data_IF_493833308595
#
_entry.id   IF_493833308595
#
_cell.length_a   1.000
_cell.length_b   1.000
_cell.length_c   1.000
_cell.angle_alpha   90.00
_cell.angle_beta   90.00
_cell.angle_gamma   90.00
#
_symmetry.space_group_name_H-M   'P 1'
#
loop_
_entity.id
_entity.type
_entity.pdbx_description
1 polymer ?
#
# COMPACT_ATOMS: atom_id res chain seq x y z
N UNK A 1 20.05 -7.07 -5.40
CA UNK A 1 19.35 -5.76 -6.09
C UNK A 1 18.21 -6.42 -6.75
N UNK A 2 17.51 -5.27 -6.65
CA UNK A 2 15.92 -5.64 -6.81
C UNK A 2 16.06 -5.69 -8.39
N UNK A 3 14.68 -6.98 -9.12
CA UNK A 3 14.91 -7.13 -10.15
C UNK A 3 13.58 -7.02 -10.72
N UNK A 4 13.51 -7.02 -12.19
CA UNK A 4 11.71 -6.34 -12.29
C UNK A 4 10.83 -7.55 -11.87
N UNK A 5 11.45 -8.79 -12.06
CA UNK A 5 10.49 -10.11 -11.60
C UNK A 5 10.26 -10.04 -9.89
N UNK A 6 11.24 -9.54 -9.13
CA UNK A 6 10.80 -9.33 -7.96
C UNK A 6 9.93 -8.73 -7.70
N UNK A 7 10.39 -7.27 -8.05
CA UNK A 7 9.53 -6.33 -8.33
C UNK A 7 7.99 -6.46 -8.68
N UNK A 8 7.81 -6.91 -9.61
CA UNK A 8 6.24 -7.59 -10.01
C UNK A 8 5.93 -8.52 -8.71
N UNK A 9 6.41 -9.73 -8.50
CA UNK A 9 6.09 -10.41 -7.65
C UNK A 9 5.48 -9.47 -6.22
N UNK A 10 6.38 -8.92 -5.37
CA UNK A 10 6.20 -8.18 -4.71
C UNK A 10 5.11 -7.13 -4.64
N UNK A 11 4.95 -6.20 -5.87
CA UNK A 11 4.08 -5.44 -6.18
C UNK A 11 2.35 -5.82 -6.02
N UNK A 12 2.52 -7.44 -6.87
CA UNK A 12 1.46 -7.74 -7.15
C UNK A 12 0.33 -8.54 -6.02
N UNK A 13 1.82 -8.33 -5.26
CA UNK A 13 1.50 -9.71 -3.77
C UNK A 13 0.70 -8.09 -2.95
N UNK A 14 1.67 -6.96 -3.25
CA UNK A 14 0.89 -5.90 -2.12
C UNK A 14 -0.36 -5.74 -2.61
N UNK A 15 -0.67 -5.28 -3.91
CA UNK A 15 -2.24 -5.43 -4.79
C UNK A 15 -2.99 -6.54 -4.31
N UNK A 16 -2.84 -7.84 -4.16
CA UNK A 16 -3.46 -8.67 -4.04
C UNK A 16 -3.96 -9.12 -2.38
N UNK A 17 -3.27 -8.20 -1.71
CA UNK A 17 -3.43 -8.56 -0.28
C UNK A 17 -4.15 -7.52 0.10
N UNK A 18 -3.99 -6.08 -0.04
CA UNK A 18 -5.37 -4.82 -0.57
C UNK A 18 -6.62 -5.23 -0.60
N UNK A 19 -6.74 -6.43 -1.68
CA UNK A 19 -8.04 -6.06 -2.36
C UNK A 19 -8.69 -7.27 -1.50
N UNK A 20 -8.02 -8.33 -0.71
CA UNK A 20 -7.98 -9.42 -0.06
C UNK A 20 -8.73 -9.29 1.02
N UNK A 21 -9.51 -9.80 1.93
CA UNK A 21 -10.50 -9.56 3.26
C UNK A 21 -9.83 -9.77 4.22
N UNK A 22 -8.86 -10.34 4.28
CA UNK A 22 -7.79 -11.09 5.12
C UNK A 22 -6.62 -9.64 5.43
N UNK A 23 -6.95 -8.87 6.77
CA UNK A 23 -6.18 -7.65 7.35
C UNK A 23 -4.85 -8.34 7.55
N UNK A 24 -5.20 -9.70 8.69
CA UNK A 24 -3.72 -10.04 8.97
C UNK A 24 -2.26 -10.34 7.73
N UNK A 25 -3.06 -11.04 6.89
CA UNK A 25 -2.17 -11.20 5.37
C UNK A 25 -1.45 -10.31 5.22
N UNK A 26 -2.26 -8.92 4.87
CA UNK A 26 -2.16 -7.73 4.51
C UNK A 26 -0.83 -7.76 4.92
N UNK A 27 -0.67 -7.47 6.69
CA UNK A 27 0.01 -6.61 7.51
C UNK A 27 1.35 -7.63 7.27
N UNK A 28 1.26 -8.72 7.16
CA UNK A 28 2.83 -9.55 7.17
C UNK A 28 3.44 -9.10 6.25
N UNK A 29 3.22 -8.47 5.36
CA UNK A 29 4.45 -8.02 4.23
C UNK A 29 5.27 -6.77 4.40
N UNK A 30 4.60 -6.07 5.76
CA UNK A 30 5.19 -5.16 6.17
C UNK A 30 6.34 -5.43 7.15
N UNK A 31 7.24 -4.56 7.67
CA UNK A 31 8.49 -4.54 8.88
C UNK A 31 7.24 -4.05 9.98
N UNK A 32 7.86 -4.16 11.05
CA UNK A 32 6.90 -3.48 12.45
C UNK A 32 7.04 -2.33 12.64
N UNK A 33 8.51 -1.47 12.14
CA UNK A 33 8.72 -0.24 11.42
C UNK A 33 7.92 0.71 10.00
N UNK A 34 7.14 -0.10 9.73
CA UNK A 34 6.13 0.59 8.27
C UNK A 34 5.73 1.89 9.31
N UNK A 35 5.87 2.47 7.83
CA UNK A 35 5.64 3.87 7.64
C UNK A 35 4.46 3.95 6.11
N UNK A 36 3.06 4.40 5.98
CA UNK A 36 2.49 4.53 5.47
C UNK A 36 2.15 6.04 5.33
N UNK A 37 2.55 6.64 4.12
CA UNK A 37 1.67 8.39 3.52
C UNK A 37 0.78 7.96 2.63
N UNK A 38 -0.88 8.30 3.16
CA UNK A 38 -1.79 8.46 1.97
C UNK A 38 -2.21 9.54 2.61
N UNK A 39 -2.78 10.27 1.33
CA UNK A 39 -3.85 11.27 1.35
C UNK A 39 -5.08 10.82 2.03
N UNK A 40 -5.62 9.28 1.74
CA UNK A 40 -7.08 9.13 2.43
C UNK A 40 -6.66 8.61 3.70
N UNK A 41 -5.47 8.46 3.92
CA UNK A 41 -5.18 8.65 5.63
C UNK A 41 -5.14 10.06 6.51
N UNK A 42 -4.64 10.61 5.48
CA UNK A 42 -4.94 12.16 5.86
C UNK A 42 -6.32 12.20 6.81
N UNK A 43 -7.35 12.02 5.54
CA UNK A 43 -9.21 11.75 5.82
C UNK A 43 -9.48 11.52 6.76
N UNK A 44 -8.90 10.43 6.85
CA UNK A 44 -9.65 9.16 7.71
C UNK A 44 -9.02 9.48 9.21
N UNK A 45 -7.56 10.28 9.80
CA UNK A 45 -7.05 9.91 10.57
C UNK A 45 -6.31 11.31 10.15
N UNK A 46 -7.07 12.85 10.69
CA UNK A 46 -6.81 13.44 10.33
C UNK A 46 -5.26 13.89 11.24
N UNK A 47 -5.42 13.53 12.78
CA UNK A 47 -4.14 13.85 13.79
C UNK A 47 -2.94 12.87 13.12
N UNK A 48 -2.70 12.69 12.38
CA UNK A 48 -1.44 12.00 11.64
C UNK A 48 -0.68 12.50 10.79
N UNK A 49 -1.63 13.30 10.28
CA UNK A 49 -1.06 14.58 8.72
C UNK A 49 -0.60 13.23 7.99
N UNK A 50 -1.52 12.35 7.39
CA UNK A 50 -1.54 11.05 6.38
C UNK A 50 -0.47 10.18 6.95
N UNK A 51 0.49 10.39 8.01
CA UNK A 51 0.92 9.41 8.39
C UNK A 51 0.82 8.34 9.39
N UNK A 52 1.01 6.88 8.90
CA UNK A 52 0.58 5.96 9.80
C UNK A 52 2.05 5.27 9.66
N UNK A 53 2.56 5.01 11.35
CA UNK A 53 3.70 4.36 11.51
C UNK A 53 4.10 3.40 12.55
N UNK A 54 2.26 2.55 12.90
CA UNK A 54 2.60 1.45 13.76
C UNK A 54 1.19 0.46 12.86
N UNK A 55 1.75 -0.99 13.32
CA UNK A 55 0.85 -1.82 12.07
C UNK A 55 -0.03 -1.97 12.74
N UNK A 56 -0.36 -1.64 14.30
CA UNK A 56 -1.89 -1.33 15.24
C UNK A 56 -2.65 -0.73 14.62
N UNK A 57 -2.53 0.57 14.04
CA UNK A 57 -3.30 1.81 13.97
C UNK A 57 -3.35 1.15 12.25
N UNK A 58 -2.09 0.88 11.38
CA UNK A 58 -2.20 0.18 10.13
C UNK A 58 -3.42 -0.52 9.79
N UNK A 59 -3.82 -1.57 10.71
CA UNK A 59 -5.24 -2.30 10.72
C UNK A 59 -6.35 -1.63 10.92
N UNK A 60 -6.51 -0.78 12.07
CA UNK A 60 -7.49 0.04 12.19
C UNK A 60 -7.89 0.43 10.87
N UNK A 61 -7.11 1.73 10.22
CA UNK A 61 -6.99 2.32 9.03
C UNK A 61 -7.85 1.28 7.92
N UNK A 62 -6.76 0.01 7.70
CA UNK A 62 -7.39 -1.20 6.86
C UNK A 62 -8.84 -1.48 7.07
N UNK A 63 -9.43 -1.50 7.99
CA UNK A 63 -10.66 -1.67 8.77
C UNK A 63 -11.63 -0.60 8.10
N UNK A 64 -11.29 0.48 8.59
CA UNK A 64 -12.12 1.61 8.29
C UNK A 64 -12.58 2.07 7.12
N UNK A 65 -11.18 2.14 6.40
CA UNK A 65 -11.39 2.29 4.99
C UNK A 65 -12.39 0.83 3.98
N UNK A 66 -12.03 -0.30 4.48
CA UNK A 66 -13.37 -1.27 4.32
C UNK A 66 -14.53 -1.07 4.46
N UNK A 67 -14.68 -0.90 5.84
CA UNK A 67 -16.22 -0.11 6.01
C UNK A 67 -16.93 1.00 5.53
N UNK A 68 -16.11 2.05 5.36
CA UNK A 68 -16.26 2.91 4.49
C UNK A 68 -16.32 3.36 3.12
N UNK A 69 -15.84 2.01 2.39
CA UNK A 69 -15.42 2.29 1.22
C UNK A 69 -15.02 1.26 0.65
N UNK A 70 -16.34 -0.10 0.97
CA UNK A 70 -16.13 -1.66 0.92
C UNK A 70 -15.66 -1.87 -0.28
N UNK A 71 -16.13 -1.24 -1.61
CA UNK A 71 -15.92 -1.56 -3.32
C UNK A 71 -14.27 -0.43 -3.43
N UNK A 72 -13.41 0.06 -2.19
CA UNK A 72 -12.23 0.56 -2.43
C UNK A 72 -11.03 -0.56 -2.58
N UNK A 73 -11.12 -1.09 -4.30
CA UNK A 73 -10.50 -2.22 -4.96
C UNK A 73 -9.26 -1.05 -5.57
N UNK A 74 -8.33 -2.06 -5.92
CA UNK A 74 -7.19 -1.75 -7.14
C UNK A 74 -7.31 -2.58 -7.85
N UNK A 75 -7.05 -1.99 -8.99
CA UNK A 75 -6.66 -2.59 -10.75
C UNK A 75 -5.50 -2.31 -11.17
N UNK A 76 -4.31 -3.28 -10.89
CA UNK A 76 -3.18 -2.75 -11.59
C UNK A 76 -2.88 -2.07 -12.84
N UNK A 77 -2.21 -1.06 -13.13
CA UNK A 77 -1.66 -0.85 -14.74
C UNK A 77 -0.40 -1.63 -15.44
N UNK A 78 0.31 -1.26 -13.98
CA UNK A 78 1.98 -1.54 -14.40
C UNK A 78 2.60 -1.61 -13.04
N UNK A 79 3.96 -1.86 -12.99
CA UNK A 79 4.73 -2.15 -11.87
C UNK A 79 6.18 -1.59 -12.58
N UNK A 80 6.93 -0.78 -11.76
CA UNK A 80 8.07 -0.23 -12.21
C UNK A 80 9.22 -0.24 -10.82
N UNK A 81 10.41 -0.28 -11.21
CA UNK A 81 11.52 0.41 -10.20
C UNK A 81 12.51 0.51 -10.38
N UNK A 82 12.77 1.49 -9.32
CA UNK A 82 14.05 2.09 -8.73
C UNK A 82 15.16 1.99 -7.98
N UNK A 83 16.33 1.21 -8.03
CA UNK A 83 16.58 0.91 -6.49
C UNK A 83 16.32 -0.20 -5.81
N UNK A 84 15.98 0.47 -4.32
CA UNK A 84 14.89 -0.39 -3.65
C UNK A 84 12.96 0.11 -3.49
N UNK A 85 12.89 0.82 -4.52
CA UNK A 85 11.48 1.21 -4.40
C UNK A 85 10.96 0.33 -5.33
N UNK A 86 9.65 0.19 -4.89
CA UNK A 86 8.87 -0.35 -6.24
C UNK A 86 7.45 0.48 -6.44
N UNK A 87 7.41 0.64 -7.74
CA UNK A 87 6.61 1.70 -7.92
C UNK A 87 5.01 1.02 -8.29
N UNK A 88 4.06 0.99 -8.42
CA UNK A 88 2.71 0.16 -8.46
C UNK A 88 1.88 1.57 -8.87
N UNK A 89 1.50 1.16 -9.91
CA UNK A 89 0.86 2.33 -10.80
C UNK A 89 -0.70 1.63 -10.84
N UNK A 90 -2.01 1.96 -10.22
CA UNK A 90 -3.07 1.30 -10.76
C UNK A 90 -4.44 1.93 -10.30
N UNK A 91 -5.10 1.94 -10.78
CA UNK A 91 -6.36 2.89 -10.92
C UNK A 91 -7.24 1.90 -9.94
N UNK A 92 -8.46 3.21 -8.76
CA UNK A 92 -9.72 2.32 -8.01
C UNK A 92 -10.36 2.18 -8.47
N UNK A 93 -11.10 0.98 -8.16
CA UNK A 93 -12.16 0.70 -9.42
C UNK A 93 -13.19 1.45 -9.02
N UNK A 94 -13.96 1.95 -8.01
CA UNK A 94 -15.08 2.45 -7.91
C UNK A 94 -14.82 4.14 -8.29
N UNK A 95 -13.87 4.53 -7.62
CA UNK A 95 -13.53 6.05 -7.69
C UNK A 95 -13.08 6.76 -9.10
N UNK A 96 -12.86 5.79 -10.13
CA UNK A 96 -11.68 6.06 -11.23
C UNK A 96 -10.39 7.10 -11.19
N UNK A 97 -9.92 6.66 -10.19
CA UNK A 97 -9.09 7.16 -9.95
C UNK A 97 -7.61 6.75 -10.16
N UNK A 98 -6.87 7.35 -10.35
CA UNK A 98 -4.99 7.01 -10.64
C UNK A 98 -4.44 6.99 -9.33
N UNK A 99 -3.81 5.97 -9.34
CA UNK A 99 -2.72 6.11 -8.01
C UNK A 99 -1.56 5.51 -8.16
N UNK A 100 -0.33 6.08 -7.27
CA UNK A 100 1.15 5.59 -7.62
C UNK A 100 1.70 5.22 -5.99
N UNK A 101 1.82 4.07 -6.25
CA UNK A 101 2.09 3.32 -4.55
C UNK A 101 3.80 3.34 -4.75
N UNK A 102 5.08 3.72 -3.61
CA UNK A 102 5.97 3.12 -3.71
C UNK A 102 6.15 2.43 -2.61
N UNK A 103 6.43 1.51 -2.81
CA UNK A 103 6.52 0.26 -1.39
C UNK A 103 8.55 0.51 -1.38
N UNK A 104 9.00 0.81 -0.55
CA UNK A 104 10.45 0.74 -0.01
C UNK A 104 10.91 0.29 0.85
N UNK A 105 11.39 -0.95 0.17
CA UNK A 105 11.87 -2.55 0.97
C UNK A 105 12.95 -2.85 1.10
N UNK A 106 13.42 -3.61 2.12
CA UNK A 106 14.94 -4.13 2.51
C UNK A 106 14.83 -4.66 1.65
N UNK A 107 16.10 -5.73 2.49
CA UNK A 107 17.13 -6.96 1.63
C UNK A 107 16.35 -8.46 1.69
N UNK A 108 15.29 -8.33 2.68
CA UNK A 108 14.47 -9.28 3.08
C UNK A 108 13.28 -9.21 2.38
N UNK A 109 12.96 -8.28 1.55
CA UNK A 109 11.60 -8.00 0.32
C UNK A 109 10.42 -7.49 1.16
N UNK A 110 10.89 -7.10 2.85
CA UNK A 110 10.06 -6.54 3.74
C UNK A 110 9.56 -4.97 2.90
N UNK A 111 8.55 -4.81 3.31
CA UNK A 111 8.30 -2.88 2.64
C UNK A 111 8.28 -2.32 4.36
N UNK A 112 9.01 -1.11 4.13
CA UNK A 112 9.11 -0.73 5.47
C UNK A 112 8.78 0.98 5.47
N UNK A 113 8.24 1.12 4.39
CA UNK A 113 7.67 2.43 3.59
C UNK A 113 6.97 2.15 2.79
N UNK A 114 5.44 3.14 2.39
CA UNK A 114 4.59 2.97 1.55
C UNK A 114 4.08 4.64 1.23
N UNK A 115 4.42 4.63 0.58
CA UNK A 115 3.93 6.50 -0.28
C UNK A 115 2.96 6.14 -1.14
N UNK A 116 1.46 6.80 -0.94
CA UNK A 116 0.99 6.77 -1.91
C UNK A 116 0.28 8.03 -2.29
N UNK A 117 0.33 8.07 -3.53
CA UNK A 117 0.03 9.59 -4.46
C UNK A 117 -1.36 8.82 -5.66
N UNK A 118 -2.36 10.09 -5.29
CA UNK A 118 -3.47 9.88 -5.77
C UNK A 118 -3.77 11.10 -6.95
N UNK A 119 -3.85 10.90 -8.19
CA UNK A 119 -3.52 11.59 -9.06
C UNK A 119 -5.07 12.52 -9.72
#
# INVERSE_FOLDING_TARGET
MLTQERADRIGNRWLDLWNNDTVDEYLTQYRDDIVLVSTVAFRLFPDTNGRISDKKILKEYWELVRNKIPQFKFVLEKIDFFENKILVFYTTQDLKTKAIAILTIDNNDMIYKCEVSYV
#
